data_IF_369153546617
#
_entry.id   IF_369153546617
#
_cell.length_a   1.000
_cell.length_b   1.000
_cell.length_c   1.000
_cell.angle_alpha   90.00
_cell.angle_beta   90.00
_cell.angle_gamma   90.00
#
_symmetry.space_group_name_H-M   'P 1'
#
loop_
_entity.id
_entity.type
_entity.pdbx_description
1 polymer ?
#
# COMPACT_ATOMS: atom_id res chain seq x y z
N UNK A 1 41.25 -6.97 42.36
CA UNK A 1 40.72 -7.76 41.64
C UNK A 1 42.26 -8.55 41.12
N UNK A 2 41.67 -9.86 41.72
CA UNK A 2 43.10 -11.08 41.05
C UNK A 2 42.48 -11.93 40.16
N UNK A 3 43.44 -12.13 38.90
CA UNK A 3 43.26 -13.03 37.86
C UNK A 3 42.65 -14.34 38.69
N UNK A 4 42.64 -14.83 39.22
CA UNK A 4 41.79 -15.93 39.74
C UNK A 4 40.46 -15.58 39.28
N UNK A 5 39.96 -14.64 40.17
CA UNK A 5 38.24 -14.00 40.25
C UNK A 5 38.00 -13.76 39.03
N UNK A 6 38.83 -13.95 37.99
CA UNK A 6 38.49 -13.26 36.42
C UNK A 6 38.06 -14.96 35.89
N UNK A 7 38.82 -15.61 36.03
CA UNK A 7 38.89 -16.80 35.35
C UNK A 7 37.87 -17.97 36.65
N UNK A 8 37.16 -17.43 37.30
CA UNK A 8 36.14 -17.85 38.06
C UNK A 8 34.49 -17.33 37.59
N UNK A 9 34.97 -16.50 37.64
CA UNK A 9 33.30 -15.42 36.99
C UNK A 9 33.59 -15.49 34.82
N UNK A 10 34.57 -15.91 34.84
CA UNK A 10 34.15 -16.76 32.63
C UNK A 10 34.10 -18.16 33.19
N UNK A 11 34.07 -18.84 33.82
CA UNK A 11 33.86 -20.57 34.08
C UNK A 11 32.43 -20.84 35.15
N UNK A 12 31.88 -19.57 35.71
CA UNK A 12 30.33 -19.38 35.95
C UNK A 12 29.47 -18.74 34.79
N UNK A 13 30.20 -17.59 33.84
CA UNK A 13 29.55 -17.23 32.86
C UNK A 13 29.55 -18.51 31.28
N UNK A 14 30.11 -19.03 31.25
CA UNK A 14 30.09 -20.59 30.11
C UNK A 14 29.29 -21.45 30.65
N UNK A 15 29.37 -21.90 32.29
CA UNK A 15 28.21 -22.71 32.59
C UNK A 15 26.47 -22.87 32.17
N UNK A 16 26.31 -22.29 31.87
CA UNK A 16 25.26 -21.96 31.48
C UNK A 16 24.54 -21.37 29.89
N UNK A 17 25.63 -21.50 29.01
CA UNK A 17 25.47 -21.74 27.97
C UNK A 17 25.81 -23.15 26.78
N UNK A 18 26.04 -23.81 27.71
CA UNK A 18 26.14 -25.02 27.40
C UNK A 18 25.38 -26.79 27.86
N UNK A 19 23.76 -26.00 27.84
CA UNK A 19 23.21 -27.17 28.16
C UNK A 19 22.29 -27.92 26.99
N UNK A 20 23.00 -28.84 26.17
CA UNK A 20 22.37 -29.72 25.21
C UNK A 20 20.71 -30.02 25.25
N UNK A 21 20.34 -29.57 24.45
CA UNK A 21 18.33 -29.51 24.53
C UNK A 21 18.55 -30.97 23.73
N UNK A 22 18.42 -32.01 24.41
CA UNK A 22 18.58 -32.96 23.31
C UNK A 22 16.61 -33.33 23.21
N UNK A 23 16.39 -32.82 22.14
CA UNK A 23 14.87 -33.26 22.06
C UNK A 23 14.53 -34.44 21.30
N UNK A 24 13.91 -35.04 22.07
CA UNK A 24 13.15 -36.79 21.72
C UNK A 24 12.68 -36.65 20.36
N UNK A 25 13.02 -37.54 19.35
CA UNK A 25 12.11 -37.44 18.08
C UNK A 25 11.14 -37.36 17.86
N UNK A 26 10.35 -37.70 18.81
CA UNK A 26 8.94 -37.70 19.42
C UNK A 26 8.31 -36.26 19.54
N UNK A 27 9.32 -35.56 20.32
CA UNK A 27 9.00 -34.43 20.28
C UNK A 27 9.30 -32.85 19.62
N UNK A 28 9.98 -33.76 18.66
CA UNK A 28 10.45 -32.76 17.23
C UNK A 28 9.17 -32.63 16.57
N UNK A 29 9.00 -33.89 16.06
CA UNK A 29 8.01 -34.21 15.36
C UNK A 29 6.21 -33.79 15.63
N UNK A 30 6.37 -33.51 16.97
CA UNK A 30 5.12 -32.59 17.50
C UNK A 30 5.31 -31.43 17.55
N UNK A 31 6.40 -31.06 17.57
CA UNK A 31 7.04 -29.14 17.01
C UNK A 31 6.81 -29.26 15.52
N UNK A 32 6.89 -30.11 14.94
CA UNK A 32 6.36 -29.81 13.88
C UNK A 32 5.72 -29.30 13.36
N UNK A 33 4.95 -30.23 13.79
CA UNK A 33 3.02 -30.25 13.26
C UNK A 33 2.83 -28.48 13.81
N UNK A 34 3.03 -28.40 14.90
CA UNK A 34 2.91 -27.43 15.69
C UNK A 34 3.39 -25.68 15.17
N UNK A 35 4.32 -25.88 14.45
CA UNK A 35 4.92 -25.12 13.35
C UNK A 35 4.34 -25.19 12.23
N UNK A 36 3.79 -25.90 11.51
CA UNK A 36 2.87 -26.20 10.32
C UNK A 36 1.79 -25.46 10.44
N UNK A 37 1.03 -25.89 11.44
CA UNK A 37 -0.08 -25.56 11.68
C UNK A 37 -0.28 -23.61 12.46
N UNK A 38 0.81 -23.38 12.53
CA UNK A 38 0.76 -21.85 12.98
C UNK A 38 1.25 -21.13 11.88
N UNK A 39 2.08 -21.71 10.83
CA UNK A 39 1.88 -21.16 9.86
C UNK A 39 0.95 -21.02 8.52
N UNK A 40 0.00 -22.22 8.74
CA UNK A 40 -0.90 -22.06 8.08
C UNK A 40 -2.02 -21.02 8.67
N UNK A 41 -2.29 -21.00 9.93
CA UNK A 41 -2.81 -20.07 10.37
C UNK A 41 -2.72 -18.64 10.38
N UNK A 42 -1.17 -18.34 9.91
CA UNK A 42 -0.85 -17.20 9.85
C UNK A 42 -0.77 -16.50 8.50
N UNK A 43 -0.83 -17.81 7.57
CA UNK A 43 -1.15 -17.38 6.15
C UNK A 43 -2.84 -17.48 6.01
N UNK A 44 -3.74 -17.23 6.56
CA UNK A 44 -5.10 -17.68 6.80
C UNK A 44 -5.27 -16.30 7.27
N UNK A 45 -4.23 -15.74 7.96
CA UNK A 45 -5.07 -14.48 9.01
C UNK A 45 -3.94 -13.37 8.21
N UNK A 46 -3.01 -13.25 7.43
CA UNK A 46 -2.40 -12.65 6.27
C UNK A 46 -3.64 -12.52 5.07
N UNK A 47 -4.24 -13.53 4.78
CA UNK A 47 -4.79 -13.51 3.56
C UNK A 47 -6.62 -12.70 4.17
N UNK A 48 -7.03 -13.04 5.48
CA UNK A 48 -7.89 -12.32 5.81
C UNK A 48 -7.64 -10.37 5.85
N UNK A 49 -6.53 -10.34 6.45
CA UNK A 49 -6.19 -9.10 6.77
C UNK A 49 -6.29 -7.97 5.10
N UNK A 50 -5.46 -8.88 4.07
CA UNK A 50 -5.35 -8.79 2.82
C UNK A 50 -6.60 -8.21 1.89
N UNK A 51 -7.49 -9.20 2.33
CA UNK A 51 -8.75 -9.00 1.96
C UNK A 51 -9.86 -7.70 2.33
N UNK A 52 -9.55 -7.89 4.32
CA UNK A 52 -10.11 -6.73 4.96
C UNK A 52 -9.70 -5.02 3.96
N UNK A 53 -8.27 -5.14 4.27
CA UNK A 53 -7.25 -4.05 3.47
C UNK A 53 -8.26 -3.81 1.90
N UNK A 54 -8.01 -4.70 1.47
CA UNK A 54 -8.96 -4.65 -0.68
C UNK A 54 -10.41 -4.11 0.07
N UNK A 55 -11.19 -4.61 0.60
CA UNK A 55 -12.32 -3.63 0.89
C UNK A 55 -12.56 -2.36 1.61
N UNK A 56 -11.69 -2.04 2.57
CA UNK A 56 -11.36 -0.74 3.00
C UNK A 56 -10.87 0.13 1.58
N UNK A 57 -10.10 -0.16 1.11
CA UNK A 57 -9.09 0.60 0.48
C UNK A 57 -9.98 0.79 -1.20
N UNK A 58 -10.91 0.14 -1.03
CA UNK A 58 -12.14 0.37 -2.06
C UNK A 58 -13.25 0.68 -2.11
N UNK A 59 -13.33 0.92 -0.83
CA UNK A 59 -14.44 2.01 -0.10
C UNK A 59 -13.83 3.21 -0.12
N UNK A 60 -12.88 3.41 0.28
CA UNK A 60 -11.94 4.60 0.75
C UNK A 60 -12.01 5.44 -0.89
N UNK A 61 -11.46 4.86 -2.06
CA UNK A 61 -11.30 5.23 -3.31
C UNK A 61 -13.00 5.66 -3.69
N UNK A 62 -13.86 4.44 -3.34
CA UNK A 62 -15.20 5.19 -4.12
C UNK A 62 -15.64 6.76 -3.14
N UNK A 63 -15.76 6.76 -1.56
CA UNK A 63 -15.99 8.05 -1.03
C UNK A 63 -14.83 9.01 -1.76
N UNK A 64 -14.18 9.03 -1.99
CA UNK A 64 -12.95 9.78 -2.28
C UNK A 64 -13.36 10.49 -3.28
N UNK A 65 -13.67 9.53 -5.18
CA UNK A 65 -14.15 9.71 -5.88
C UNK A 65 -15.77 10.84 -5.92
N UNK A 66 -16.64 9.91 -5.57
CA UNK A 66 -17.72 10.58 -5.15
C UNK A 66 -17.57 12.31 -4.65
N UNK A 67 -17.01 12.79 -3.77
CA UNK A 67 -16.13 13.79 -2.62
C UNK A 67 -16.10 14.95 -3.97
N UNK A 68 -15.20 14.08 -5.24
CA UNK A 68 -14.68 15.17 -6.02
C UNK A 68 -15.16 15.49 -7.49
N UNK A 69 -16.10 14.72 -7.02
CA UNK A 69 -17.57 14.86 -8.76
C UNK A 69 -18.23 15.52 -8.25
N UNK A 70 -18.45 16.08 -6.85
CA UNK A 70 -19.53 17.24 -6.93
C UNK A 70 -18.75 18.29 -6.93
N UNK A 71 -17.53 18.26 -6.39
CA UNK A 71 -16.83 19.59 -6.53
C UNK A 71 -15.85 20.02 -8.06
N UNK A 72 -17.09 21.58 -8.17
CA UNK A 72 -16.22 21.92 -9.53
C UNK A 72 -14.38 22.02 -9.94
N UNK A 73 -14.28 22.01 -11.17
CA UNK A 73 -12.73 22.39 -11.12
C UNK A 73 -12.37 23.92 -11.44
N UNK A 74 -11.72 24.44 -10.48
CA UNK A 74 -11.24 25.93 -10.78
C UNK A 74 -11.17 26.52 -12.55
N UNK A 75 -11.66 27.61 -12.74
CA UNK A 75 -11.29 28.10 -14.21
C UNK A 75 -10.26 28.66 -14.46
N UNK A 76 -9.23 27.87 -15.12
CA UNK A 76 -8.09 28.28 -15.26
C UNK A 76 -8.40 29.53 -16.43
N UNK A 77 -7.79 30.81 -16.12
CA UNK A 77 -8.06 31.65 -17.41
C UNK A 77 -7.37 31.77 -18.77
N UNK A 78 -6.65 30.37 -18.38
CA UNK A 78 -6.07 30.32 -19.89
C UNK A 78 -6.59 28.83 -20.67
N UNK A 79 -7.55 29.46 -21.72
CA UNK A 79 -8.38 28.34 -22.29
C UNK A 79 -7.27 27.52 -23.65
N UNK A 80 -6.53 26.75 -23.09
CA UNK A 80 -5.51 26.00 -24.03
C UNK A 80 -6.31 24.76 -23.74
N UNK A 81 -7.11 24.75 -24.49
CA UNK A 81 -7.80 23.19 -24.87
C UNK A 81 -7.14 22.17 -25.65
N UNK A 82 -6.62 21.21 -24.93
CA UNK A 82 -6.26 19.98 -25.46
C UNK A 82 -7.14 18.89 -25.58
N UNK A 83 -7.61 18.29 -26.96
CA UNK A 83 -8.45 16.98 -26.99
C UNK A 83 -7.64 16.05 -26.63
N UNK A 84 -7.81 15.25 -25.56
CA UNK A 84 -7.96 13.58 -25.21
C UNK A 84 -8.58 12.88 -25.67
N UNK A 85 -7.89 11.86 -26.92
CA UNK A 85 -8.87 10.55 -27.24
C UNK A 85 -8.22 8.99 -27.00
N UNK A 86 -8.88 8.52 -26.02
CA UNK A 86 -8.54 7.29 -25.06
C UNK A 86 -9.59 6.34 -25.77
N UNK A 87 -8.84 4.96 -25.63
CA UNK A 87 -9.85 3.85 -25.94
C UNK A 87 -10.41 3.43 -24.06
N UNK A 88 -11.11 2.56 -23.99
CA UNK A 88 -11.71 2.25 -22.89
C UNK A 88 -11.91 0.90 -23.05
N UNK A 89 -11.74 -0.03 -21.97
CA UNK A 89 -12.51 -1.05 -21.94
C UNK A 89 -14.25 -0.88 -21.84
N UNK A 90 -15.39 -1.94 -22.20
CA UNK A 90 -16.37 -1.82 -21.92
C UNK A 90 -16.86 -1.67 -20.60
N UNK A 91 -16.66 -2.34 -19.71
CA UNK A 91 -16.99 -2.38 -18.26
C UNK A 91 -17.01 -0.52 -17.94
N UNK A 92 -15.50 -0.30 -17.85
CA UNK A 92 -15.13 1.10 -17.58
C UNK A 92 -16.04 2.48 -18.81
N UNK A 93 -16.05 2.13 -19.85
CA UNK A 93 -16.83 2.96 -20.13
C UNK A 93 -18.73 2.97 -19.79
N UNK A 94 -18.87 1.84 -19.26
CA UNK A 94 -20.39 1.71 -18.84
C UNK A 94 -20.35 2.78 -17.45
N UNK A 95 -19.26 2.56 -16.49
CA UNK A 95 -18.79 3.22 -15.51
C UNK A 95 -18.86 4.37 -15.56
N UNK A 96 -17.86 5.40 -16.50
CA UNK A 96 -18.32 6.23 -16.93
C UNK A 96 -19.70 7.02 -17.15
N UNK A 97 -20.43 6.49 -17.70
CA UNK A 97 -21.55 6.66 -18.01
C UNK A 97 -22.55 6.81 -16.87
N UNK A 98 -22.38 5.31 -15.93
CA UNK A 98 -22.95 5.64 -14.81
C UNK A 98 -22.75 6.80 -13.68
N UNK A 99 -22.04 7.08 -13.96
CA UNK A 99 -20.96 8.50 -13.17
C UNK A 99 -21.45 9.62 -13.62
N UNK A 100 -21.69 9.84 -15.15
CA UNK A 100 -21.86 10.88 -15.55
C UNK A 100 -23.60 10.98 -15.21
N UNK A 101 -24.40 10.03 -15.18
CA UNK A 101 -25.70 10.54 -15.13
C UNK A 101 -26.40 10.29 -13.41
N UNK A 102 -25.45 9.83 -12.74
CA UNK A 102 -25.71 9.83 -11.39
C UNK A 102 -25.31 11.01 -10.65
N UNK A 103 -24.23 11.97 -11.51
CA UNK A 103 -23.84 13.49 -10.84
C UNK A 103 -24.00 14.31 -12.21
N UNK A 104 -25.03 14.01 -13.10
CA UNK A 104 -25.69 15.21 -13.78
C UNK A 104 -24.30 15.79 -14.23
N UNK A 105 -23.22 15.07 -14.71
CA UNK A 105 -22.06 15.88 -15.42
C UNK A 105 -22.14 15.24 -17.07
N UNK A 106 -21.50 15.80 -17.72
CA UNK A 106 -21.24 15.21 -19.36
C UNK A 106 -19.95 14.16 -18.90
N UNK A 107 -19.99 13.15 -19.57
CA UNK A 107 -18.06 12.17 -19.62
C UNK A 107 -17.17 13.03 -19.84
N UNK A 108 -17.05 14.11 -20.21
CA UNK A 108 -16.05 14.73 -20.08
C UNK A 108 -15.86 15.68 -18.80
N UNK A 109 -16.23 16.02 -18.26
CA UNK A 109 -16.49 16.67 -17.28
C UNK A 109 -15.95 15.91 -15.68
N UNK A 110 -17.11 14.51 -15.94
CA UNK A 110 -16.21 13.50 -14.94
C UNK A 110 -14.71 12.74 -14.79
N UNK A 111 -14.23 13.23 -16.24
CA UNK A 111 -12.66 12.65 -16.44
C UNK A 111 -11.72 13.98 -15.94
N UNK A 112 -12.50 15.27 -16.57
CA UNK A 112 -11.40 16.32 -16.00
C UNK A 112 -11.83 16.55 -14.38
N UNK A 113 -12.49 16.64 -13.56
CA UNK A 113 -12.91 16.50 -12.79
C UNK A 113 -11.79 15.58 -11.83
N UNK A 114 -12.09 13.97 -12.36
CA UNK A 114 -11.02 13.55 -11.46
C UNK A 114 -9.79 13.18 -11.66
N UNK A 115 -9.29 13.88 -12.68
CA UNK A 115 -8.01 14.04 -13.03
C UNK A 115 -7.59 15.01 -12.68
N UNK A 116 -8.16 16.34 -12.66
CA UNK A 116 -7.59 17.54 -11.67
C UNK A 116 -7.42 16.96 -10.56
N UNK A 117 -8.32 16.65 -9.68
CA UNK A 117 -8.49 16.27 -7.97
C UNK A 117 -7.38 15.24 -8.40
N UNK A 118 -7.51 14.23 -8.77
CA UNK A 118 -6.59 13.05 -8.54
C UNK A 118 -4.67 13.78 -8.62
N UNK A 119 -4.61 14.64 -9.50
CA UNK A 119 -3.39 15.70 -9.66
C UNK A 119 -3.18 16.45 -8.31
N UNK A 120 -4.03 17.41 -8.45
CA UNK A 120 -4.22 18.30 -7.32
C UNK A 120 -3.84 17.65 -5.68
N UNK A 121 -4.51 16.41 -5.37
CA UNK A 121 -4.47 15.25 -4.04
C UNK A 121 -3.00 14.95 -4.15
N UNK A 122 -2.83 14.74 -5.00
CA UNK A 122 -0.98 14.47 -5.23
C UNK A 122 0.32 15.66 -4.86
N UNK A 123 -0.18 16.65 -5.84
CA UNK A 123 0.82 17.72 -5.86
C UNK A 123 0.90 18.59 -4.16
N UNK A 124 -0.66 18.55 -3.83
CA UNK A 124 -0.66 19.50 -2.19
C UNK A 124 0.13 18.10 -1.46
N UNK A 125 0.25 16.73 -1.31
CA UNK A 125 0.76 16.03 -0.63
C UNK A 125 2.57 16.14 -0.56
N UNK A 126 3.03 16.64 -1.54
CA UNK A 126 4.43 17.17 -1.53
C UNK A 126 4.60 18.37 -0.70
N UNK A 127 3.49 19.53 -0.52
CA UNK A 127 3.93 20.43 0.58
C UNK A 127 5.01 21.31 -0.95
N UNK A 128 6.29 21.80 -0.30
CA UNK A 128 7.13 22.60 -0.59
C UNK A 128 8.62 21.60 -1.01
N UNK A 129 8.22 20.45 -0.88
CA UNK A 129 9.70 19.55 -0.95
C UNK A 129 9.59 18.98 -2.81
N UNK A 130 9.97 20.30 -3.53
CA UNK A 130 10.46 19.97 -4.60
C UNK A 130 11.39 18.66 -4.87
N UNK A 131 12.10 18.36 -4.30
CA UNK A 131 12.74 17.18 -4.52
C UNK A 131 12.01 15.83 -4.61
N UNK A 132 10.78 15.71 -3.53
CA UNK A 132 9.95 14.65 -4.21
C UNK A 132 8.82 14.48 -4.76
N UNK A 133 8.59 15.81 -5.47
CA UNK A 133 7.91 16.59 -6.80
C UNK A 133 8.76 15.64 -7.47
N UNK A 134 9.54 15.90 -7.86
CA UNK A 134 10.92 15.91 -9.01
C UNK A 134 11.59 14.27 -8.86
N UNK A 135 11.75 13.21 -7.82
CA UNK A 135 11.34 11.98 -7.78
C UNK A 135 9.88 11.26 -8.50
N UNK A 136 8.56 11.81 -7.86
CA UNK A 136 7.52 11.49 -8.73
C UNK A 136 7.81 11.30 -10.69
N UNK A 137 8.01 12.46 -10.75
CA UNK A 137 7.65 12.95 -12.31
C UNK A 137 8.67 11.74 -12.65
N UNK A 138 10.54 11.85 -12.22
CA UNK A 138 11.63 10.99 -12.96
C UNK A 138 10.92 9.49 -12.65
N UNK A 139 10.31 8.88 -11.52
CA UNK A 139 10.23 7.49 -11.33
C UNK A 139 9.66 7.05 -12.89
N UNK A 140 8.71 7.70 -13.49
CA UNK A 140 7.93 7.42 -14.14
C UNK A 140 8.88 7.07 -15.59
N UNK A 141 9.61 7.95 -16.06
CA UNK A 141 10.46 8.10 -17.27
C UNK A 141 11.67 6.58 -16.58
N UNK A 142 12.01 6.05 -15.76
CA UNK A 142 12.92 5.10 -15.60
C UNK A 142 11.94 3.81 -15.56
N UNK A 143 10.59 3.34 -15.80
CA UNK A 143 10.12 2.32 -15.87
C UNK A 143 9.67 1.62 -17.45
N UNK A 144 10.30 2.54 -18.21
CA UNK A 144 9.94 2.84 -19.68
C UNK A 144 11.56 3.42 -20.69
N UNK A 145 12.64 2.38 -20.29
CA UNK A 145 13.59 1.83 -20.96
C UNK A 145 13.99 0.80 -20.98
#
# INVERSE_FOLDING_TARGET
MTNAQRQAAFRTRHKAAGKPVTVTKKEHDELVLECERLREELAQACRAVAKHRRREVGDGVLRAASAVLVQPVPDTTELDEKRLAVTLGVREYFSLDRLAVHHGLTKRAVIERLLWWADDSIVRSFGDDDAAFNRYLNRVTKNLE
#
